data_IF_402824958084
#
_entry.id   IF_402824958084
#
_cell.length_a   1.000
_cell.length_b   1.000
_cell.length_c   1.000
_cell.angle_alpha   90.00
_cell.angle_beta   90.00
_cell.angle_gamma   90.00
#
_symmetry.space_group_name_H-M   'P 1'
#
loop_
_entity.id
_entity.type
_entity.pdbx_description
1 polymer ?
#
# COMPACT_ATOMS: atom_id res chain seq x y z
N UNK A 1 12.08 -12.03 5.41
CA UNK A 1 12.76 -11.53 4.73
C UNK A 1 13.09 -9.89 5.83
N UNK A 2 13.98 -9.17 6.02
CA UNK A 2 14.08 -8.35 7.54
C UNK A 2 13.82 -6.85 7.02
N UNK A 3 13.65 -5.98 8.34
CA UNK A 3 13.45 -4.48 8.34
C UNK A 3 15.04 -4.05 7.77
N UNK A 4 15.68 -4.76 7.93
CA UNK A 4 17.38 -4.27 7.47
C UNK A 4 17.28 -4.02 5.78
N UNK A 5 17.00 -5.41 5.41
CA UNK A 5 17.17 -5.40 4.06
C UNK A 5 15.58 -4.12 3.19
N UNK A 6 14.64 -3.57 3.56
CA UNK A 6 14.06 -2.70 3.26
C UNK A 6 14.77 -1.35 3.57
N UNK A 7 15.44 -1.51 4.46
CA UNK A 7 15.93 0.52 5.02
C UNK A 7 17.37 0.27 3.76
N UNK A 8 17.89 -0.99 3.89
CA UNK A 8 18.86 -1.07 2.20
C UNK A 8 18.66 -0.47 1.29
N UNK A 9 17.02 -1.27 0.90
CA UNK A 9 16.53 -0.67 -0.54
C UNK A 9 16.31 0.39 -0.45
N UNK A 10 15.78 1.29 0.23
CA UNK A 10 15.16 2.95 0.56
C UNK A 10 16.85 3.62 0.51
N UNK A 11 17.90 3.44 1.15
CA UNK A 11 19.13 3.95 0.89
C UNK A 11 19.48 4.03 -0.48
N UNK A 12 19.47 2.77 -1.21
CA UNK A 12 19.34 2.49 -2.47
C UNK A 12 19.49 3.60 -3.45
N UNK A 13 17.60 4.65 -3.20
CA UNK A 13 17.05 5.07 -3.82
C UNK A 13 16.90 6.25 -3.53
N UNK A 14 17.60 6.76 -2.50
CA UNK A 14 17.88 8.35 -2.09
C UNK A 14 16.34 8.12 -1.36
N UNK A 15 15.60 7.24 -1.08
CA UNK A 15 14.66 7.31 0.32
C UNK A 15 14.56 7.56 1.65
N UNK A 16 13.87 8.56 2.32
CA UNK A 16 13.63 8.50 3.97
C UNK A 16 13.42 7.30 4.35
N UNK A 17 14.47 6.82 5.74
CA UNK A 17 14.20 5.74 6.30
C UNK A 17 12.96 5.68 7.23
N UNK A 18 11.93 6.88 7.22
CA UNK A 18 10.54 6.88 7.38
C UNK A 18 9.56 5.93 6.73
N UNK A 19 10.04 5.55 5.36
CA UNK A 19 8.75 5.19 4.67
C UNK A 19 9.00 3.41 5.02
N UNK A 20 10.09 2.89 5.81
CA UNK A 20 9.83 1.71 6.60
C UNK A 20 8.18 1.47 7.21
N UNK A 21 7.91 2.76 7.85
CA UNK A 21 6.51 2.66 8.16
C UNK A 21 5.18 2.57 7.47
N UNK A 22 5.69 3.62 6.00
CA UNK A 22 5.12 3.12 4.87
C UNK A 22 4.55 2.00 4.03
N UNK A 23 5.68 0.78 4.80
CA UNK A 23 5.68 -0.33 3.73
C UNK A 23 4.69 -1.34 3.44
N UNK A 24 2.72 -1.35 4.53
CA UNK A 24 2.06 -1.56 3.69
C UNK A 24 1.32 -1.10 2.99
N UNK A 25 1.69 0.24 2.79
CA UNK A 25 1.16 1.12 1.06
C UNK A 25 1.62 1.08 -0.08
N UNK A 26 3.19 0.56 0.34
CA UNK A 26 3.95 -0.24 -0.98
C UNK A 26 3.18 -1.29 -2.09
N UNK A 27 2.50 -2.20 -1.40
CA UNK A 27 1.32 -3.27 -2.41
C UNK A 27 0.31 -2.35 -2.40
N UNK A 28 -0.31 -1.29 -2.10
CA UNK A 28 -1.66 -0.65 -2.47
C UNK A 28 -1.06 0.48 -3.28
N UNK A 29 -0.13 0.39 -3.39
CA UNK A 29 0.34 1.61 -4.53
C UNK A 29 0.59 0.22 -6.01
N UNK A 30 1.10 -0.58 -5.94
CA UNK A 30 1.54 -1.79 -6.63
C UNK A 30 -0.19 -1.95 -7.75
N UNK A 31 -0.87 -2.32 -6.79
CA UNK A 31 -2.44 -2.75 -7.22
C UNK A 31 -3.16 -0.96 -7.75
N UNK A 32 -2.53 0.20 -7.32
CA UNK A 32 -3.25 1.24 -7.76
C UNK A 32 -2.41 1.44 -9.36
N UNK A 33 -1.26 0.99 -9.30
CA UNK A 33 -0.78 0.99 -10.93
C UNK A 33 -1.11 0.01 -11.51
N UNK A 34 -1.83 -1.02 -11.45
CA UNK A 34 -1.99 -2.41 -11.96
C UNK A 34 -2.09 -2.24 -13.17
N UNK A 35 -3.12 -1.49 -13.67
CA UNK A 35 -3.63 -1.20 -15.35
C UNK A 35 -2.83 -0.03 -16.15
N UNK A 36 -1.57 0.46 -15.21
CA UNK A 36 -0.66 1.45 -16.02
C UNK A 36 -1.58 3.25 -16.11
N UNK A 37 -2.44 3.11 -15.09
CA UNK A 37 -3.27 4.49 -15.16
C UNK A 37 -3.67 4.69 -13.36
N UNK A 38 -3.21 6.33 -13.32
CA UNK A 38 -3.55 6.96 -11.82
C UNK A 38 -4.79 7.56 -12.01
N UNK A 39 -5.74 7.40 -11.50
CA UNK A 39 -6.89 8.47 -11.72
C UNK A 39 -6.68 8.82 -10.55
N UNK A 40 -7.61 10.35 -10.41
CA UNK A 40 -7.73 11.13 -9.54
C UNK A 40 -9.16 10.90 -8.05
N UNK A 41 -9.69 9.95 -8.68
CA UNK A 41 -10.28 9.30 -7.47
C UNK A 41 -9.62 8.10 -6.62
N UNK A 42 -8.49 7.37 -7.02
CA UNK A 42 -7.27 6.12 -6.63
C UNK A 42 -6.67 6.94 -6.10
N UNK A 43 -5.88 8.04 -6.50
CA UNK A 43 -5.21 8.64 -5.83
C UNK A 43 -5.86 9.46 -4.21
N UNK A 44 -6.83 9.81 -4.52
CA UNK A 44 -7.56 10.71 -3.19
C UNK A 44 -7.93 9.73 -2.03
N UNK A 45 -8.31 8.65 -2.92
CA UNK A 45 -8.77 7.68 -1.63
C UNK A 45 -7.63 6.87 -1.48
N UNK A 46 -6.06 6.45 -1.89
CA UNK A 46 -4.83 6.16 -1.32
C UNK A 46 -4.16 7.18 -0.16
N UNK A 47 -4.05 8.43 -0.75
CA UNK A 47 -4.31 9.57 0.61
C UNK A 47 -4.90 9.76 1.64
N UNK A 48 -6.17 9.50 1.52
CA UNK A 48 -7.14 9.30 2.81
C UNK A 48 -6.42 7.80 3.15
N UNK A 49 -6.42 6.86 2.78
CA UNK A 49 -5.56 5.44 3.40
C UNK A 49 -3.98 5.67 4.11
N UNK A 50 -3.04 6.63 3.56
CA UNK A 50 -1.76 6.85 4.45
C UNK A 50 -1.98 7.67 5.84
N UNK A 51 -2.86 9.04 5.21
CA UNK A 51 -3.50 9.76 6.69
C UNK A 51 -3.89 8.70 7.90
N UNK A 52 -4.72 7.98 7.90
CA UNK A 52 -5.40 7.31 8.38
C UNK A 52 -4.43 6.42 8.90
N UNK A 53 -3.70 5.75 8.06
CA UNK A 53 -2.31 5.21 8.70
C UNK A 53 -0.98 5.65 9.48
N UNK A 54 -1.36 6.66 9.05
CA UNK A 54 0.11 8.22 9.91
C UNK A 54 -0.55 7.91 10.84
N UNK A 55 -2.33 8.41 10.79
CA UNK A 55 -2.79 8.70 12.36
C UNK A 55 -2.59 7.78 13.39
N UNK A 56 -3.30 6.27 12.98
CA UNK A 56 -2.98 5.35 13.62
C UNK A 56 -1.45 5.15 14.44
N UNK A 57 -0.43 5.46 13.95
CA UNK A 57 0.98 4.89 13.84
C UNK A 57 1.26 6.05 15.23
N UNK A 58 0.77 7.68 14.98
CA UNK A 58 0.73 8.31 15.86
C UNK A 58 0.67 8.22 17.21
N UNK A 59 -1.16 7.54 16.98
CA UNK A 59 -1.44 7.16 18.32
C UNK A 59 -0.70 6.14 18.91
N UNK A 60 -0.33 4.97 18.03
CA UNK A 60 0.56 3.73 18.99
C UNK A 60 1.59 4.25 19.50
N UNK A 61 2.28 5.58 18.90
CA UNK A 61 3.60 6.28 19.08
C UNK A 61 3.13 6.81 20.61
N UNK A 62 2.06 7.26 21.12
CA UNK A 62 1.75 8.31 22.23
C UNK A 62 1.23 9.61 21.36
N UNK A 63 1.05 9.78 20.83
CA UNK A 63 0.92 11.44 19.94
C UNK A 63 2.59 11.21 19.09
N UNK A 64 3.69 10.87 19.23
CA UNK A 64 4.79 11.10 18.37
C UNK A 64 4.36 11.34 17.16
N UNK A 65 4.71 12.21 16.20
CA UNK A 65 5.11 11.82 14.69
C UNK A 65 6.32 11.01 14.31
N UNK A 66 5.34 9.67 13.62
CA UNK A 66 6.12 8.95 12.99
C UNK A 66 6.80 8.77 11.31
N UNK A 67 5.98 9.67 10.54
CA UNK A 67 5.85 10.19 9.53
C UNK A 67 5.94 11.39 9.25
N UNK A 68 6.84 12.49 9.08
CA UNK A 68 6.66 13.67 8.63
C UNK A 68 5.94 14.06 7.95
N UNK A 69 4.89 15.14 7.38
CA UNK A 69 4.43 15.61 6.55
C UNK A 69 5.09 15.74 5.35
N UNK A 70 6.62 16.25 5.20
CA UNK A 70 7.62 16.21 4.36
C UNK A 70 7.87 14.98 3.59
N UNK A 71 8.06 13.76 4.81
CA UNK A 71 8.20 12.80 4.07
C UNK A 71 7.16 12.02 3.44
N UNK A 72 5.61 12.43 3.56
CA UNK A 72 4.81 11.97 3.03
C UNK A 72 4.57 12.30 1.65
N UNK A 73 4.76 13.94 1.72
CA UNK A 73 5.04 14.66 0.52
C UNK A 73 6.39 13.99 -0.65
N UNK A 74 7.05 13.64 -0.27
CA UNK A 74 8.03 12.70 -0.69
C UNK A 74 7.47 11.63 -1.22
N UNK A 75 6.88 10.23 -0.45
CA UNK A 75 6.39 9.44 -0.60
C UNK A 75 4.79 9.80 -1.94
N UNK A 76 4.53 10.65 -1.88
CA UNK A 76 3.70 10.72 -3.18
C UNK A 76 4.03 11.53 -4.14
N UNK A 77 5.41 12.13 -4.60
CA UNK A 77 5.68 12.46 -5.50
C UNK A 77 6.92 11.28 -5.80
N UNK A 78 7.50 9.77 -5.07
CA UNK A 78 7.76 8.69 -5.93
C UNK A 78 7.27 7.53 -6.54
N UNK A 79 5.76 7.58 -5.62
CA UNK A 79 5.38 6.42 -5.63
C UNK A 79 3.68 6.58 -6.20
N UNK A 80 3.24 7.94 -6.28
CA UNK A 80 1.40 8.43 -6.16
C UNK A 80 1.86 9.46 -7.60
N UNK A 81 2.09 10.60 -7.72
CA UNK A 81 1.86 11.63 -8.83
C UNK A 81 2.77 10.94 -9.74
N UNK A 82 3.52 10.13 -9.70
CA UNK A 82 4.08 9.45 -10.96
C UNK A 82 4.19 7.95 -10.70
N UNK A 83 4.35 7.05 -11.93
CA UNK A 83 4.92 6.28 -11.94
C UNK A 83 5.65 5.60 -11.71
N UNK A 84 6.60 4.86 -10.65
CA UNK A 84 7.45 4.83 -10.48
C UNK A 84 8.51 3.67 -11.50
N UNK A 85 9.45 3.20 -11.46
CA UNK A 85 10.08 2.41 -12.34
C UNK A 85 9.52 1.07 -11.67
N UNK A 86 9.03 0.38 -12.79
CA UNK A 86 8.31 -1.32 -12.22
C UNK A 86 8.86 -2.20 -11.56
N UNK A 87 10.29 -2.19 -11.50
CA UNK A 87 10.85 -3.33 -10.61
C UNK A 87 11.91 -2.93 -9.74
N UNK A 88 11.61 -1.24 -9.49
CA UNK A 88 11.81 -0.89 -8.08
C UNK A 88 10.92 -1.00 -7.19
N UNK A 89 9.35 -0.76 -7.85
CA UNK A 89 8.03 -0.65 -6.79
C UNK A 89 8.35 -2.46 -6.09
N UNK A 90 8.23 -3.32 -7.56
CA UNK A 90 8.24 -4.55 -7.30
C UNK A 90 9.75 -4.94 -6.29
N UNK A 91 10.55 -4.51 -6.14
CA UNK A 91 11.57 -4.70 -5.72
C UNK A 91 10.79 -4.53 -3.70
N UNK A 92 10.56 -3.11 -3.96
CA UNK A 92 10.43 -2.57 -2.56
C UNK A 92 8.83 -3.24 -1.66
N UNK A 93 8.25 -3.67 -2.69
CA UNK A 93 6.82 -4.28 -2.28
C UNK A 93 7.07 -5.56 -2.14
N UNK A 94 8.14 -6.29 -2.55
CA UNK A 94 8.88 -7.73 -2.57
C UNK A 94 9.21 -8.09 -0.69
N UNK A 95 9.87 -6.63 -0.36
CA UNK A 95 10.72 -6.27 1.11
C UNK A 95 9.77 -5.77 1.72
N UNK A 96 8.89 -5.30 1.66
CA UNK A 96 7.53 -4.56 2.30
C UNK A 96 6.77 -5.71 2.90
N UNK A 97 6.75 -6.67 2.00
CA UNK A 97 5.85 -7.72 2.08
C UNK A 97 6.26 -8.86 3.88
N UNK A 98 7.81 -8.82 3.48
CA UNK A 98 8.49 -9.47 4.54
C UNK A 98 8.39 -8.81 5.96
N UNK A 99 8.54 -7.55 5.87
CA UNK A 99 8.09 -6.51 7.13
C UNK A 99 6.31 -6.85 7.65
N UNK A 100 5.70 -6.70 6.81
CA UNK A 100 3.95 -7.13 7.30
C UNK A 100 4.15 -8.42 7.81
N UNK A 101 4.28 -9.66 7.09
CA UNK A 101 4.28 -10.67 8.12
C UNK A 101 5.12 -11.17 9.50
N UNK A 102 6.45 -10.48 9.46
CA UNK A 102 7.09 -10.18 10.40
C UNK A 102 6.80 -9.42 11.36
N UNK A 103 5.82 -8.35 11.19
CA UNK A 103 4.93 -7.80 12.32
C UNK A 103 3.46 -8.25 12.68
N UNK A 104 2.81 -9.29 11.56
CA UNK A 104 1.72 -9.67 12.49
C UNK A 104 2.35 -11.02 13.31
N UNK A 105 3.59 -11.36 13.18
CA UNK A 105 3.65 -12.20 14.16
C UNK A 105 4.37 -12.64 15.34
N UNK A 106 3.79 -10.51 15.90
CA UNK A 106 4.61 -10.36 17.07
C UNK A 106 2.68 -10.07 17.30
N UNK A 107 2.82 -10.34 19.15
CA UNK A 107 1.67 -9.98 19.93
C UNK A 107 1.43 -9.07 19.82
N UNK A 108 0.53 -8.11 18.62
CA UNK A 108 -0.31 -6.73 18.77
C UNK A 108 -0.95 -6.68 19.48
N UNK A 109 -1.36 -5.58 20.24
CA UNK A 109 -3.22 -5.33 21.20
C UNK A 109 -4.38 -5.97 20.07
N UNK A 110 -5.12 -6.59 20.40
CA UNK A 110 -5.80 -7.33 19.19
C UNK A 110 -6.74 -5.97 19.10
N UNK A 111 -7.28 -6.05 17.96
CA UNK A 111 -7.53 -4.59 17.28
C UNK A 111 -7.15 -3.66 16.65
N UNK A 112 -5.54 -3.86 16.10
CA UNK A 112 -5.09 -2.41 16.02
C UNK A 112 -5.59 -2.46 13.88
N UNK A 113 -6.32 -0.99 14.45
CA UNK A 113 -6.49 -0.59 12.78
C UNK A 113 -5.53 0.05 12.10
N UNK A 114 -4.41 -0.74 12.09
CA UNK A 114 -3.13 -0.43 11.41
C UNK A 114 -3.15 -1.21 10.38
N UNK A 115 -2.84 -0.77 9.21
CA UNK A 115 -2.39 -1.22 7.55
C UNK A 115 -1.13 -2.71 7.52
N UNK A 116 -0.54 -2.91 8.54
CA UNK A 116 0.34 -3.93 9.08
C UNK A 116 -0.95 -5.32 9.41
N UNK A 117 -1.76 -4.79 9.54
CA UNK A 117 -2.42 -6.14 9.59
C UNK A 117 -2.95 -6.50 8.47
N UNK A 118 -2.99 -8.09 8.02
CA UNK A 118 -3.16 -8.49 6.85
C UNK A 118 -4.55 -8.19 6.00
N UNK A 119 -5.27 -8.67 7.07
CA UNK A 119 -7.14 -8.24 6.93
C UNK A 119 -7.28 -6.49 6.25
N UNK A 120 -6.82 -5.64 7.01
CA UNK A 120 -6.82 -4.09 6.95
C UNK A 120 -6.25 -3.58 5.55
N UNK A 121 -4.94 -4.24 5.46
CA UNK A 121 -3.74 -4.13 3.83
C UNK A 121 -5.05 -4.92 2.65
N UNK A 122 -5.82 -6.01 3.00
CA UNK A 122 -6.17 -6.65 1.66
C UNK A 122 -7.65 -5.82 1.53
N UNK A 123 -8.20 -5.45 2.34
CA UNK A 123 -9.62 -4.09 2.46
C UNK A 123 -8.72 -3.24 2.01
N UNK A 124 -7.56 -2.37 1.81
CA UNK A 124 -7.30 -1.02 1.29
C UNK A 124 -7.29 -1.38 -0.06
N UNK A 125 -6.62 -2.60 -0.58
CA UNK A 125 -6.46 -2.88 -1.87
C UNK A 125 -7.54 -3.02 -2.39
N UNK A 126 -8.33 -3.65 -1.81
CA UNK A 126 -9.97 -3.94 -2.85
C UNK A 126 -10.34 -2.59 -2.89
N UNK A 127 -10.39 -1.58 -1.86
CA UNK A 127 -10.75 -0.13 -2.31
C UNK A 127 -10.18 0.51 -3.16
N UNK A 128 -9.21 0.38 -2.98
CA UNK A 128 -8.38 0.96 -4.77
C UNK A 128 -9.07 0.17 -5.48
N UNK A 129 -9.09 -1.04 -5.63
CA UNK A 129 -9.46 -1.19 -7.59
C UNK A 129 -11.12 -1.19 -7.42
N UNK A 130 -11.37 -1.09 -6.17
CA UNK A 130 -12.91 -0.55 -6.63
C UNK A 130 -13.20 0.37 -6.91
N UNK A 131 -12.43 1.98 -6.29
CA UNK A 131 -12.32 3.16 -6.90
C UNK A 131 -12.05 3.30 -8.83
N UNK A 132 -11.62 2.09 -8.98
CA UNK A 132 -11.15 2.02 -10.85
C UNK A 132 -12.86 2.44 -11.29
N UNK A 133 -12.72 3.40 -12.36
CA UNK A 133 -14.30 3.60 -12.77
C UNK A 133 -14.06 2.54 -14.04
N UNK A 134 -15.42 2.22 -14.04
CA UNK A 134 -16.08 0.98 -14.78
C UNK A 134 -15.71 1.48 -16.66
N UNK A 135 -15.04 0.84 -17.07
CA UNK A 135 -15.34 0.99 -18.73
C UNK A 135 -17.07 1.32 -18.86
N UNK A 136 -16.39 2.88 -19.98
CA UNK A 136 -17.85 3.35 -20.33
C UNK A 136 -19.01 2.35 -20.61
N UNK A 137 -18.75 1.19 -21.05
CA UNK A 137 -19.58 0.19 -22.02
C UNK A 137 -20.61 -0.86 -21.39
N UNK A 138 -20.22 -0.83 -20.19
CA UNK A 138 -20.99 -2.42 -20.06
C UNK A 138 -22.16 -1.27 -18.61
N UNK A 139 -23.04 -2.41 -18.68
CA UNK A 139 -24.86 -2.20 -18.17
C UNK A 139 -24.52 -1.59 -16.61
N UNK A 140 -25.35 -0.76 -15.63
CA UNK A 140 -24.89 -0.75 -14.09
C UNK A 140 -25.20 -2.09 -13.74
N UNK A 141 -25.60 -3.10 -13.51
CA UNK A 141 -26.41 -4.32 -12.96
C UNK A 141 -24.85 -5.14 -12.65
N UNK A 142 -23.76 -5.57 -13.47
CA UNK A 142 -22.57 -6.62 -13.41
C UNK A 142 -21.65 -5.90 -12.44
N UNK A 143 -21.73 -4.54 -11.84
CA UNK A 143 -20.57 -3.64 -11.65
C UNK A 143 -19.87 -3.97 -10.28
N UNK A 144 -20.27 -5.28 -9.56
CA UNK A 144 -19.11 -5.26 -8.41
C UNK A 144 -18.26 -6.35 -8.79
N UNK A 145 -18.37 -7.52 -9.40
CA UNK A 145 -17.71 -8.58 -9.28
C UNK A 145 -16.50 -8.08 -10.70
N UNK A 146 -16.61 -7.19 -11.20
CA UNK A 146 -16.28 -6.47 -12.67
C UNK A 146 -15.57 -5.26 -12.57
N UNK A 147 -15.51 -4.66 -11.34
CA UNK A 147 -14.84 -3.48 -10.72
C UNK A 147 -13.42 -3.30 -10.67
N UNK A 148 -13.05 -4.71 -10.52
CA UNK A 148 -11.13 -5.23 -10.02
C UNK A 148 -11.57 -5.62 -11.57
N UNK A 149 -10.27 -4.98 -11.79
CA UNK A 149 -9.25 -4.98 -13.07
C UNK A 149 -9.03 -6.29 -13.14
N UNK A 150 -8.80 -7.44 -13.75
CA UNK A 150 -8.30 -8.82 -13.67
C UNK A 150 -7.01 -8.43 -13.24
N UNK A 151 -6.20 -7.66 -14.05
CA UNK A 151 -4.65 -7.54 -13.61
C UNK A 151 -4.92 -7.18 -12.01
N UNK A 152 -5.39 -6.36 -11.41
CA UNK A 152 -5.43 -5.68 -9.98
C UNK A 152 -5.68 -6.87 -9.25
N UNK A 153 -6.80 -7.66 -10.13
CA UNK A 153 -7.10 -8.98 -9.20
C UNK A 153 -5.89 -10.25 -8.85
N UNK A 154 -5.65 -10.19 -9.72
CA UNK A 154 -4.23 -11.28 -10.46
C UNK A 154 -3.03 -10.65 -8.95
N UNK A 155 -2.84 -9.79 -8.90
CA UNK A 155 -1.52 -8.91 -8.13
C UNK A 155 -2.15 -8.77 -6.77
N UNK A 156 -3.18 -8.29 -6.33
CA UNK A 156 -3.92 -9.05 -5.03
C UNK A 156 -3.72 -10.00 -4.34
N UNK A 157 -4.04 -11.37 -5.47
CA UNK A 157 -3.87 -12.91 -5.05
C UNK A 157 -2.11 -12.84 -5.14
N UNK A 158 -1.38 -12.76 -5.97
CA UNK A 158 -0.20 -12.90 -5.49
C UNK A 158 0.38 -12.23 -4.24
N UNK A 159 0.03 -10.67 -4.35
CA UNK A 159 0.65 -9.88 -3.01
C UNK A 159 0.19 -10.70 -1.57
N UNK A 160 -0.91 -11.55 -1.83
CA UNK A 160 -1.33 -12.07 -0.34
C UNK A 160 -0.63 -13.59 -0.74
N UNK A 161 -0.43 -14.31 -1.36
CA UNK A 161 0.24 -15.92 -1.45
C UNK A 161 1.75 -15.45 -0.47
N UNK A 162 2.06 -14.24 -1.15
CA UNK A 162 3.60 -13.62 -0.33
C UNK A 162 3.57 -13.21 0.90
N UNK A 163 2.71 -13.12 1.39
CA UNK A 163 2.57 -12.63 2.68
C UNK A 163 1.52 -14.06 3.83
N UNK A 164 1.47 -15.70 3.02
CA UNK A 164 1.30 -16.51 4.02
C UNK A 164 2.88 -16.75 4.02
N UNK A 165 2.78 -17.38 5.67
CA UNK A 165 4.17 -18.11 6.04
C UNK A 165 4.79 -19.41 5.42
#
# INVERSE_FOLDING_TARGET
>A
MSKEGLSALLSQHDLPASFIYLAPVLPIVQVMWADGRNQMPERAKLHCIIENHCKTLSELAGGAEIVSANDIERFDQAFIAHRPDPQVLEALTGMASGVIANRESAPSPQGSDSLFSTDQLFHACLEIAATCPAPEDKALGELFSQRIAKEERSLIEKTFELLQP
#
